data_IF_911085960541
#
_entry.id   IF_911085960541
#
_cell.length_a   1.000
_cell.length_b   1.000
_cell.length_c   1.000
_cell.angle_alpha   90.00
_cell.angle_beta   90.00
_cell.angle_gamma   90.00
#
_symmetry.space_group_name_H-M   'P 1'
#
loop_
_entity.id
_entity.type
_entity.pdbx_description
1 polymer ?
#
# COMPACT_ATOMS: atom_id res chain seq x y z
N UNK A 1 -29.98 -18.56 -50.49
CA UNK A 1 -30.33 -17.83 -49.31
C UNK A 1 -29.54 -17.68 -48.11
N UNK A 2 -29.09 -16.46 -47.85
CA UNK A 2 -27.76 -16.36 -47.24
C UNK A 2 -27.99 -16.19 -46.44
N UNK A 3 -27.17 -17.52 -45.70
CA UNK A 3 -26.99 -17.37 -43.54
C UNK A 3 -25.55 -17.27 -44.08
N UNK A 4 -24.80 -16.63 -44.85
CA UNK A 4 -23.53 -16.57 -44.14
C UNK A 4 -22.88 -15.62 -44.62
N UNK A 5 -23.78 -14.05 -44.33
CA UNK A 5 -23.37 -12.63 -44.10
C UNK A 5 -23.55 -12.52 -42.79
N UNK A 6 -24.44 -12.94 -42.13
CA UNK A 6 -24.64 -12.63 -40.82
C UNK A 6 -23.38 -13.19 -39.84
N UNK A 7 -23.10 -14.21 -39.43
CA UNK A 7 -21.70 -14.79 -39.40
C UNK A 7 -20.75 -14.25 -39.20
N UNK A 8 -20.15 -13.04 -40.54
CA UNK A 8 -19.21 -12.26 -40.29
C UNK A 8 -19.44 -10.98 -39.95
N UNK A 9 -20.65 -10.37 -40.02
CA UNK A 9 -21.31 -9.40 -39.03
C UNK A 9 -21.19 -9.36 -37.63
N UNK A 10 -21.81 -10.59 -37.05
CA UNK A 10 -21.12 -10.65 -35.32
C UNK A 10 -20.05 -10.43 -35.14
N UNK A 11 -18.88 -11.26 -35.93
CA UNK A 11 -17.51 -11.49 -35.79
C UNK A 11 -16.62 -10.04 -35.91
N UNK A 12 -16.93 -9.28 -36.69
CA UNK A 12 -16.91 -8.03 -36.49
C UNK A 12 -16.93 -7.19 -35.68
N UNK A 13 -18.20 -7.20 -35.19
CA UNK A 13 -18.63 -6.86 -33.76
C UNK A 13 -18.27 -7.64 -32.78
N UNK A 14 -17.64 -8.58 -32.60
CA UNK A 14 -17.27 -8.82 -31.36
C UNK A 14 -15.69 -8.42 -31.58
N UNK A 15 -14.79 -8.83 -32.78
CA UNK A 15 -13.35 -7.92 -32.62
C UNK A 15 -13.39 -6.74 -32.47
N UNK A 16 -14.79 -6.23 -32.38
CA UNK A 16 -14.65 -4.76 -31.99
C UNK A 16 -14.78 -4.31 -30.35
N UNK A 17 -15.52 -5.24 -30.12
CA UNK A 17 -15.86 -5.11 -28.07
C UNK A 17 -14.51 -5.76 -27.53
N UNK A 18 -14.31 -7.18 -28.22
CA UNK A 18 -13.76 -7.99 -27.28
C UNK A 18 -12.33 -6.83 -26.92
N UNK A 19 -11.39 -6.31 -27.68
CA UNK A 19 -10.39 -5.18 -27.26
C UNK A 19 -10.91 -4.16 -25.83
N UNK A 20 -12.08 -3.78 -25.74
CA UNK A 20 -12.70 -3.28 -24.76
C UNK A 20 -12.90 -3.82 -23.60
N UNK A 21 -13.19 -5.09 -23.66
CA UNK A 21 -13.61 -6.03 -22.21
C UNK A 21 -11.98 -6.35 -22.07
N UNK A 22 -11.15 -6.63 -22.96
CA UNK A 22 -9.88 -7.04 -22.37
C UNK A 22 -9.29 -5.71 -21.36
N UNK A 23 -9.31 -4.65 -22.13
CA UNK A 23 -8.75 -3.62 -20.93
C UNK A 23 -9.49 -3.59 -20.16
N UNK A 24 -11.02 -3.73 -19.53
CA UNK A 24 -11.34 -3.68 -18.21
C UNK A 24 -11.06 -4.55 -17.47
N UNK A 25 -11.02 -5.64 -17.93
CA UNK A 25 -10.72 -7.37 -17.21
C UNK A 25 -9.50 -6.65 -16.65
N UNK A 26 -8.73 -5.92 -17.30
CA UNK A 26 -7.00 -6.21 -16.49
C UNK A 26 -7.28 -5.54 -15.64
N UNK A 27 -7.66 -4.04 -15.91
CA UNK A 27 -8.04 -2.74 -14.84
C UNK A 27 -8.34 -2.76 -13.87
N UNK A 28 -9.70 -4.00 -13.80
CA UNK A 28 -10.23 -4.69 -12.65
C UNK A 28 -8.97 -4.98 -11.68
N UNK A 29 -8.19 -6.05 -12.22
CA UNK A 29 -6.81 -7.24 -11.85
C UNK A 29 -5.95 -6.32 -11.08
N UNK A 30 -5.83 -5.00 -11.90
CA UNK A 30 -4.80 -4.33 -11.12
C UNK A 30 -5.53 -3.33 -10.30
N UNK A 31 -6.07 -3.19 -10.60
CA UNK A 31 -7.31 -2.26 -9.02
C UNK A 31 -7.13 -3.33 -7.97
N UNK A 32 -7.59 -4.39 -8.31
CA UNK A 32 -7.44 -5.45 -7.40
C UNK A 32 -6.31 -5.96 -6.13
N UNK A 33 -5.02 -5.94 -7.47
CA UNK A 33 -3.62 -6.03 -6.74
C UNK A 33 -2.81 -4.25 -6.52
N UNK A 34 -3.37 -3.30 -6.46
CA UNK A 34 -3.05 -1.96 -5.83
C UNK A 34 -4.06 -2.03 -4.55
N UNK A 35 -5.13 -2.50 -4.22
CA UNK A 35 -5.84 -2.69 -3.08
C UNK A 35 -4.88 -3.43 -1.97
N UNK A 36 -4.50 -4.68 -2.58
CA UNK A 36 -3.94 -5.16 -1.81
C UNK A 36 -2.79 -4.93 -1.29
N UNK A 37 -2.06 -3.94 -1.96
CA UNK A 37 -0.80 -3.30 -1.25
C UNK A 37 -0.85 -2.23 -0.34
N UNK A 38 -2.24 -1.64 -1.00
CA UNK A 38 -2.88 -0.50 0.34
C UNK A 38 -2.96 -1.37 1.53
N UNK A 39 -3.73 -2.10 1.69
CA UNK A 39 -3.77 -2.90 2.68
C UNK A 39 -2.43 -3.84 3.43
N UNK A 40 -1.78 -4.12 2.94
CA UNK A 40 -0.31 -4.68 3.37
C UNK A 40 -0.07 -3.11 4.28
N UNK A 41 0.36 -2.20 3.38
CA UNK A 41 1.43 -1.08 3.89
C UNK A 41 0.53 -0.82 5.41
N UNK A 42 -0.81 -0.90 5.26
CA UNK A 42 -1.55 -0.22 6.04
C UNK A 42 -1.66 -0.98 7.27
N UNK A 43 -1.37 -2.62 7.86
CA UNK A 43 -1.18 -3.22 8.32
C UNK A 43 0.19 -3.29 9.11
N UNK A 44 1.21 -2.96 8.11
CA UNK A 44 2.88 -2.11 8.10
C UNK A 44 2.83 -0.99 9.17
N UNK A 45 2.07 -0.06 8.87
CA UNK A 45 1.62 0.96 9.45
C UNK A 45 1.24 1.25 11.20
N UNK A 46 0.49 0.20 11.33
CA UNK A 46 -0.36 -0.31 13.05
C UNK A 46 0.98 -1.25 13.72
N UNK A 47 1.49 -2.04 12.60
CA UNK A 47 2.83 -2.69 13.33
C UNK A 47 4.14 -1.78 14.06
N UNK A 48 4.13 -0.72 12.76
CA UNK A 48 5.42 0.40 12.87
C UNK A 48 5.17 1.17 14.45
N UNK A 49 3.51 1.28 14.33
CA UNK A 49 2.59 1.80 15.40
C UNK A 49 3.17 1.88 16.85
N UNK A 50 2.51 0.68 16.53
CA UNK A 50 2.46 -0.72 18.00
C UNK A 50 4.26 -0.95 18.26
N UNK A 51 5.12 -0.96 17.50
CA UNK A 51 6.36 -0.98 17.65
C UNK A 51 7.27 0.07 18.69
N UNK A 52 6.65 1.22 18.26
CA UNK A 52 7.14 2.47 18.72
C UNK A 52 6.44 2.68 20.28
N UNK A 53 4.96 2.50 20.33
CA UNK A 53 4.90 2.52 21.48
C UNK A 53 5.35 1.83 22.56
N UNK A 54 5.42 0.65 22.45
CA UNK A 54 5.83 -0.44 23.06
C UNK A 54 7.12 -0.81 23.54
N UNK A 55 7.94 -0.95 22.90
CA UNK A 55 9.28 -0.80 22.72
C UNK A 55 10.31 0.28 22.85
N UNK A 56 9.34 1.64 22.32
CA UNK A 56 10.37 2.74 22.40
C UNK A 56 10.05 3.66 24.34
N UNK A 57 9.56 2.91 25.31
CA UNK A 57 9.03 3.07 26.27
C UNK A 57 10.67 3.87 27.36
N UNK A 58 10.18 5.03 27.92
CA UNK A 58 11.14 5.15 28.82
C UNK A 58 11.64 3.50 29.74
N UNK A 59 12.75 3.82 30.38
CA UNK A 59 14.01 4.56 29.85
C UNK A 59 14.82 3.42 28.70
N UNK A 60 14.15 3.01 27.59
CA UNK A 60 14.75 3.12 26.53
C UNK A 60 15.99 3.76 25.90
N UNK A 61 17.06 3.07 25.69
CA UNK A 61 17.84 3.46 24.81
C UNK A 61 17.33 4.04 23.62
N UNK A 62 18.48 5.41 23.48
CA UNK A 62 17.86 6.27 22.33
C UNK A 62 17.96 5.08 20.76
N UNK A 63 18.63 4.61 21.17
CA UNK A 63 19.39 3.43 20.24
C UNK A 63 18.70 2.29 19.35
N UNK A 64 17.20 2.37 19.88
CA UNK A 64 16.63 0.94 19.58
C UNK A 64 15.18 1.45 19.61
N UNK A 65 15.08 3.12 19.72
CA UNK A 65 13.60 4.01 18.96
C UNK A 65 14.04 4.93 17.77
N UNK A 66 15.16 4.46 16.77
CA UNK A 66 15.34 5.47 15.41
C UNK A 66 13.97 5.45 14.99
N UNK A 67 14.07 6.05 13.94
CA UNK A 67 13.19 5.49 12.54
C UNK A 67 13.45 4.87 11.84
N UNK A 68 14.84 4.56 11.68
CA UNK A 68 14.98 3.27 10.95
C UNK A 68 14.91 1.70 12.10
N UNK A 69 14.52 1.44 13.10
CA UNK A 69 14.21 0.61 13.40
C UNK A 69 12.91 0.38 13.28
N UNK A 70 11.84 1.42 13.62
CA UNK A 70 10.55 1.44 12.80
C UNK A 70 10.34 0.65 11.84
N UNK A 71 10.85 1.01 11.03
CA UNK A 71 11.06 1.12 9.36
C UNK A 71 11.14 -0.65 9.20
N UNK A 72 12.63 -0.77 9.62
CA UNK A 72 12.38 -2.46 9.83
C UNK A 72 11.86 -3.45 10.10
N UNK A 73 11.36 -2.98 11.34
CA UNK A 73 9.89 -3.54 11.38
C UNK A 73 8.64 -3.65 10.99
N UNK A 74 8.52 -2.31 10.50
CA UNK A 74 7.15 -2.38 9.15
C UNK A 74 7.94 -3.18 8.16
N UNK A 75 8.56 -2.95 7.02
CA UNK A 75 9.27 -4.52 6.73
C UNK A 75 9.00 -5.92 6.73
N UNK A 76 9.60 -5.99 8.00
CA UNK A 76 9.71 -7.61 8.31
C UNK A 76 8.11 -8.11 9.12
N UNK A 77 7.19 -6.90 9.06
CA UNK A 77 6.02 -7.33 9.07
C UNK A 77 4.98 -7.94 7.73
N UNK A 78 5.47 -7.20 6.66
CA UNK A 78 5.12 -7.50 5.95
C UNK A 78 5.69 -8.47 5.10
N UNK A 79 4.22 -8.96 4.43
CA UNK A 79 4.51 -10.30 3.07
C UNK A 79 6.02 -9.97 2.15
N UNK A 80 6.08 -11.07 1.90
CA UNK A 80 7.64 -10.83 0.52
C UNK A 80 6.86 -10.73 -0.38
N UNK A 81 7.49 -9.12 -1.32
CA UNK A 81 7.60 -9.28 -2.32
C UNK A 81 6.57 -7.37 -2.87
N UNK A 82 6.23 -7.24 -1.19
CA UNK A 82 5.75 -5.42 -1.33
C UNK A 82 7.11 -4.41 -1.33
N UNK A 83 7.31 -3.97 -2.22
CA UNK A 83 8.84 -2.45 -2.50
C UNK A 83 8.29 -1.21 -1.51
N UNK A 84 8.73 -1.75 -0.47
CA UNK A 84 8.58 -0.40 0.68
C UNK A 84 9.21 0.51 0.48
N UNK A 85 8.96 2.22 -0.07
CA UNK A 85 9.15 3.39 -0.10
C UNK A 85 9.16 4.42 1.19
N UNK A 86 10.22 4.56 2.05
CA UNK A 86 9.89 5.64 2.91
C UNK A 86 10.28 6.70 2.63
N UNK A 87 9.04 7.34 2.07
CA UNK A 87 9.41 9.01 1.69
C UNK A 87 8.24 10.05 2.48
N UNK A 88 9.10 10.63 2.66
CA UNK A 88 8.13 11.64 4.28
C UNK A 88 7.78 10.91 5.44
N UNK A 89 8.74 9.91 5.50
CA UNK A 89 8.34 9.11 6.96
C UNK A 89 8.17 9.99 8.49
N UNK A 90 7.65 9.73 9.13
CA UNK A 90 7.28 10.39 10.68
C UNK A 90 6.50 9.29 11.26
N UNK A 91 6.86 9.54 12.67
CA UNK A 91 6.30 8.54 13.78
C UNK A 91 6.37 9.66 14.87
N UNK A 92 5.08 10.08 15.13
CA UNK A 92 4.89 11.56 16.33
C UNK A 92 3.75 10.94 17.04
N UNK A 93 3.47 11.61 18.36
CA UNK A 93 4.90 11.89 19.10
C UNK A 93 5.75 10.63 19.36
N UNK A 94 7.20 11.25 19.33
CA UNK A 94 8.31 10.30 20.36
C UNK A 94 7.65 9.61 21.63
N UNK A 95 7.53 8.40 21.57
CA UNK A 95 6.90 7.62 23.02
C UNK A 95 8.19 7.63 23.71
N UNK A 96 9.71 7.55 23.27
CA UNK A 96 10.76 7.15 24.16
C UNK A 96 10.78 8.63 25.20
N UNK A 97 9.99 9.74 24.81
CA UNK A 97 9.91 10.58 26.23
C UNK A 97 8.67 10.96 26.86
N UNK A 98 9.66 10.86 28.53
CA UNK A 98 8.25 10.12 29.36
C UNK A 98 7.06 11.50 29.02
N UNK A 99 7.20 12.71 28.82
CA UNK A 99 5.53 13.22 28.46
C UNK A 99 4.81 12.70 27.36
N UNK A 100 5.25 11.90 26.55
CA UNK A 100 4.61 11.05 25.14
C UNK A 100 3.71 10.17 26.04
N UNK A 101 4.26 9.47 27.75
CA UNK A 101 3.22 8.76 28.08
C UNK A 101 1.46 8.85 28.00
N UNK A 102 1.02 7.78 27.52
CA UNK A 102 -0.47 7.83 27.40
C UNK A 102 -1.03 8.79 25.66
N UNK A 103 -0.13 9.56 25.68
CA UNK A 103 -0.38 9.92 23.88
C UNK A 103 -0.08 9.05 22.79
N UNK A 104 -1.29 9.36 21.83
CA UNK A 104 -1.04 8.56 20.44
C UNK A 104 0.04 8.68 19.48
N UNK A 105 0.82 7.31 19.34
CA UNK A 105 1.82 7.70 18.42
C UNK A 105 1.13 7.67 16.96
N UNK A 106 1.72 8.12 15.64
CA UNK A 106 1.01 8.08 14.45
C UNK A 106 2.58 7.62 13.71
N UNK A 107 1.97 6.50 13.54
CA UNK A 107 3.40 6.20 11.85
C UNK A 107 2.78 6.37 10.70
N UNK A 108 3.29 7.58 9.96
CA UNK A 108 2.85 7.47 8.56
C UNK A 108 3.80 7.64 7.80
N UNK A 109 3.67 7.76 6.52
CA UNK A 109 4.95 7.56 4.99
C UNK A 109 3.62 7.75 4.03
N UNK A 110 4.61 7.89 2.68
CA UNK A 110 4.13 7.58 1.86
C UNK A 110 4.93 7.14 0.97
N UNK A 111 3.51 6.22 -0.23
CA UNK A 111 4.42 5.47 -0.74
C UNK A 111 3.42 5.32 -2.45
N UNK A 112 4.02 5.37 -3.61
CA UNK A 112 3.66 4.91 -4.22
C UNK A 112 3.55 3.72 -5.46
N UNK A 113 2.43 3.35 -5.62
CA UNK A 113 2.00 2.29 -6.00
C UNK A 113 2.05 2.20 -7.51
N UNK A 114 2.69 1.50 -8.40
CA UNK A 114 2.61 1.53 -9.84
C UNK A 114 1.15 0.92 -9.88
N UNK A 115 0.47 0.98 -11.24
CA UNK A 115 -0.79 0.62 -11.70
C UNK A 115 -0.14 0.25 -13.46
N UNK A 116 0.27 -1.32 -13.59
CA UNK A 116 0.93 -1.37 -15.25
C UNK A 116 -1.10 -2.32 -15.61
N UNK A 117 -1.38 -1.12 -16.28
CA UNK A 117 -2.25 -1.87 -17.47
C UNK A 117 -2.16 -1.63 -18.54
N UNK A 118 -2.25 -2.76 -19.45
CA UNK A 118 -1.91 -2.61 -20.98
C UNK A 118 -2.63 -1.53 -21.70
N UNK A 119 -1.50 -1.42 -22.36
CA UNK A 119 -1.89 -0.16 -23.46
C UNK A 119 -2.66 0.93 -22.87
N UNK A 120 -2.46 1.41 -21.64
CA UNK A 120 -2.18 2.39 -21.04
C UNK A 120 -0.96 3.06 -20.16
N UNK A 121 -1.01 4.44 -20.52
CA UNK A 121 0.15 4.93 -19.90
C UNK A 121 0.64 4.68 -18.59
N UNK A 122 1.93 4.43 -18.11
CA UNK A 122 2.61 4.18 -16.61
C UNK A 122 1.37 5.06 -16.00
N UNK A 123 0.59 4.29 -15.38
CA UNK A 123 -0.14 4.99 -14.14
C UNK A 123 0.02 4.40 -12.23
N UNK A 124 0.38 5.77 -11.92
CA UNK A 124 0.49 5.32 -10.52
C UNK A 124 -0.13 5.75 -9.15
N UNK A 125 -0.68 5.06 -8.54
CA UNK A 125 -1.32 5.94 -7.01
C UNK A 125 -0.22 6.02 -5.73
N UNK A 126 -0.39 7.25 -5.32
CA UNK A 126 0.36 7.54 -4.16
C UNK A 126 -0.82 7.36 -2.66
N UNK A 127 -0.17 6.43 -1.85
CA UNK A 127 -1.35 6.25 -0.60
C UNK A 127 0.02 7.02 0.35
N UNK A 128 -0.87 7.11 1.37
CA UNK A 128 -0.55 7.87 2.84
C UNK A 128 -0.39 6.32 4.30
N UNK A 129 -0.20 5.07 4.00
CA UNK A 129 -0.55 4.33 4.70
C UNK A 129 -0.23 4.69 6.15
N UNK A 130 -1.02 4.78 7.61
CA UNK A 130 -0.96 5.72 8.63
C UNK A 130 -1.37 4.11 10.12
N UNK A 131 -0.92 4.27 10.76
CA UNK A 131 -1.52 3.33 12.19
C UNK A 131 -0.66 4.42 12.92
N UNK A 132 -1.89 4.03 13.84
CA UNK A 132 -1.66 4.68 15.18
C UNK A 132 -1.81 3.93 16.90
N UNK A 133 -1.30 4.09 17.34
CA UNK A 133 -0.80 3.13 19.22
C UNK A 133 -0.52 3.99 20.04
N UNK A 134 -1.42 3.53 21.02
CA UNK A 134 -1.05 4.55 22.67
C UNK A 134 0.46 4.80 23.29
N UNK A 135 1.07 5.38 23.70
CA UNK A 135 2.62 4.88 24.24
C UNK A 135 2.38 4.54 25.49
N UNK A 136 2.80 3.62 26.04
CA UNK A 136 2.87 2.69 27.29
C UNK A 136 3.77 3.36 28.51
#
# INVERSE_FOLDING_TARGET
MRKKDERGAVAVEFALLAPLMVIILFAIIEFGIAMTHALAYASGAREGARFAAVHCRPPSTATSCTSGAIQTRIVASMPTGYPVTFTSFSATPDCSIPASVGQIVTVTWEQVVPIDVPLLPDLSWTIHPSGSFRCE
#
